data_IF_931691866200
#
_entry.id   IF_931691866200
#
_cell.length_a   1.000
_cell.length_b   1.000
_cell.length_c   1.000
_cell.angle_alpha   90.00
_cell.angle_beta   90.00
_cell.angle_gamma   90.00
#
_symmetry.space_group_name_H-M   'P 1'
#
loop_
_entity.id
_entity.type
_entity.pdbx_description
1 polymer ?
#
# COMPACT_ATOMS: atom_id res chain seq x y z
N UNK A 1 -1.95 -13.07 -6.09
CA UNK A 1 -2.00 -12.57 -5.10
C UNK A 1 -0.73 -12.70 -4.34
N UNK A 2 -0.62 -11.70 -3.75
CA UNK A 2 1.35 -10.97 -3.62
C UNK A 2 1.67 -11.10 -2.01
N UNK A 3 2.46 -11.61 -1.90
CA UNK A 3 2.72 -11.34 0.00
C UNK A 3 2.89 -9.98 -0.02
N UNK A 4 3.11 -9.99 1.41
CA UNK A 4 3.33 -8.46 2.02
C UNK A 4 4.92 -7.90 1.89
N UNK A 5 5.86 -9.06 2.17
CA UNK A 5 6.86 -9.02 1.95
C UNK A 5 7.58 -8.16 0.80
N UNK A 6 6.79 -8.56 -0.75
CA UNK A 6 7.36 -8.20 -1.68
C UNK A 6 6.82 -7.25 -2.33
N UNK A 7 5.85 -6.41 -1.42
CA UNK A 7 5.41 -4.82 -1.93
C UNK A 7 6.45 -4.57 -1.50
N UNK A 8 7.76 -4.47 -0.59
CA UNK A 8 8.90 -2.98 -0.83
C UNK A 8 9.00 -2.93 -2.06
N UNK A 9 9.13 -1.68 -2.28
CA UNK A 9 8.99 -0.72 -3.44
C UNK A 9 8.28 -0.79 -4.66
N UNK A 10 7.33 -1.30 -4.23
CA UNK A 10 5.89 -1.62 -4.79
C UNK A 10 4.96 -0.81 -4.84
N UNK A 11 4.09 -0.05 -5.38
CA UNK A 11 2.95 0.74 -4.86
C UNK A 11 1.29 0.15 -4.79
N UNK A 12 1.13 0.67 -3.74
CA UNK A 12 -0.11 0.22 -2.73
C UNK A 12 -1.04 1.56 -3.50
N UNK A 13 -2.22 0.64 -3.42
CA UNK A 13 -3.61 1.49 -3.25
C UNK A 13 -4.34 1.48 -1.82
N UNK A 14 -4.82 2.29 -1.42
CA UNK A 14 -5.83 2.91 0.22
C UNK A 14 -6.42 3.80 0.10
N UNK A 15 -7.55 3.98 0.59
CA UNK A 15 -8.17 4.54 1.24
C UNK A 15 -8.25 5.35 2.30
N UNK A 16 -7.70 6.56 2.36
CA UNK A 16 -7.35 7.54 3.23
C UNK A 16 -8.19 8.76 4.04
N UNK A 17 -8.64 8.63 4.84
CA UNK A 17 -10.41 9.65 4.84
C UNK A 17 -10.83 9.98 3.92
N UNK A 18 -11.15 8.72 3.47
CA UNK A 18 -12.68 9.19 2.01
C UNK A 18 -11.31 9.28 0.38
N UNK A 19 -10.29 9.75 0.54
CA UNK A 19 -9.14 9.86 -0.31
C UNK A 19 -8.71 8.96 -0.91
N UNK A 20 -8.74 7.93 -2.19
CA UNK A 20 -7.75 7.22 -2.83
C UNK A 20 -6.99 7.81 -2.94
N UNK A 21 -5.54 7.10 -1.85
CA UNK A 21 -4.27 6.91 -2.71
C UNK A 21 -3.85 6.36 -3.22
N UNK A 22 -2.07 6.31 -3.63
CA UNK A 22 -1.21 5.59 -4.40
C UNK A 22 0.00 5.69 -4.04
N UNK A 23 0.48 5.17 -3.38
CA UNK A 23 1.66 5.61 -2.41
C UNK A 23 3.00 4.56 -2.90
N UNK A 24 4.26 4.73 -2.68
CA UNK A 24 5.35 3.02 -2.66
C UNK A 24 5.29 3.10 -1.21
N UNK A 25 5.27 1.38 -1.23
CA UNK A 25 5.59 1.00 0.02
C UNK A 25 7.57 0.99 0.10
N UNK A 26 7.62 1.34 1.35
CA UNK A 26 9.09 1.59 1.74
C UNK A 26 9.58 0.28 2.90
N UNK A 27 8.69 0.10 3.63
CA UNK A 27 8.57 -0.99 5.12
C UNK A 27 7.67 -1.73 5.17
N UNK A 28 8.05 -3.14 5.52
CA UNK A 28 6.56 -3.56 5.75
C UNK A 28 7.06 -4.53 7.64
N UNK A 29 6.12 -4.29 8.35
CA UNK A 29 6.53 -4.58 9.68
C UNK A 29 5.37 -5.12 10.20
N UNK A 30 5.31 -6.69 10.48
CA UNK A 30 4.27 -7.19 10.97
C UNK A 30 3.14 -6.82 9.44
N UNK A 31 2.02 -6.23 10.28
CA UNK A 31 0.37 -5.99 9.36
C UNK A 31 0.91 -4.98 9.18
N UNK A 32 1.61 -4.19 9.34
CA UNK A 32 1.92 -2.69 8.82
C UNK A 32 2.55 -2.37 7.66
N UNK A 33 2.26 -1.28 7.16
CA UNK A 33 3.33 -1.00 5.58
C UNK A 33 3.23 0.26 5.59
N UNK A 34 4.57 0.46 5.50
CA UNK A 34 4.91 2.24 5.55
C UNK A 34 5.03 2.26 4.17
N UNK A 35 4.45 3.88 3.82
CA UNK A 35 4.09 3.93 2.33
C UNK A 35 4.74 5.45 2.32
N UNK A 36 5.25 5.90 1.41
CA UNK A 36 5.92 6.79 0.87
C UNK A 36 5.34 7.65 -0.36
N UNK A 37 4.82 9.18 -0.10
CA UNK A 37 4.22 9.91 -0.83
C UNK A 37 4.86 10.54 -2.21
N UNK A 38 4.15 11.07 -2.70
CA UNK A 38 5.15 11.62 -4.09
C UNK A 38 6.45 12.89 -3.47
N UNK A 39 6.11 13.82 -2.32
CA UNK A 39 6.93 14.35 -2.12
C UNK A 39 7.90 14.44 -0.92
N UNK A 40 8.05 12.76 -0.51
CA UNK A 40 8.62 12.10 0.06
C UNK A 40 8.22 11.32 1.29
N UNK A 41 7.04 12.03 1.99
CA UNK A 41 6.17 12.16 3.42
C UNK A 41 5.94 10.66 3.29
N UNK A 42 6.78 10.10 4.74
CA UNK A 42 6.01 8.80 4.92
C UNK A 42 4.93 8.79 6.05
N UNK A 43 4.32 8.05 5.59
CA UNK A 43 2.51 7.53 6.09
C UNK A 43 2.75 6.27 6.43
N UNK A 44 2.20 5.60 7.83
CA UNK A 44 1.58 4.40 8.22
C UNK A 44 0.20 3.64 7.74
N UNK A 45 0.21 2.60 7.50
CA UNK A 45 -1.10 2.00 7.07
C UNK A 45 -1.40 0.72 7.68
N UNK A 46 -2.38 0.68 8.20
CA UNK A 46 -2.66 -0.63 8.75
C UNK A 46 -4.19 -1.26 8.01
N UNK A 47 -4.37 -1.84 8.03
CA UNK A 47 -5.62 -3.00 7.48
C UNK A 47 -6.52 -2.92 8.62
N UNK A 48 -6.04 -3.10 9.65
CA UNK A 48 -7.87 -2.44 10.78
C UNK A 48 -8.37 -1.21 10.82
N UNK A 49 -7.28 -0.05 10.27
CA UNK A 49 -7.83 0.95 10.41
C UNK A 49 -7.87 1.64 8.58
N UNK A 50 -6.98 1.19 7.76
CA UNK A 50 -7.28 1.89 6.65
C UNK A 50 -7.23 0.63 5.42
N UNK A 51 -8.25 0.98 4.51
CA UNK A 51 -9.35 0.05 3.56
C UNK A 51 -7.73 0.36 2.91
N UNK A 52 -7.09 -1.27 2.59
CA UNK A 52 -6.32 -1.07 1.55
C UNK A 52 -6.77 -2.26 0.33
N UNK A 53 -6.96 -1.22 -0.93
CA UNK A 53 -7.38 -2.39 -2.26
C UNK A 53 -6.68 -3.28 -3.26
N UNK A 54 -5.40 -2.89 -2.94
CA UNK A 54 -4.54 -3.90 -3.44
C UNK A 54 -3.65 -3.17 -3.88
N UNK A 55 -2.26 -3.85 -4.66
CA UNK A 55 -1.09 -3.48 -5.77
C UNK A 55 -1.34 -2.85 -6.18
N UNK A 56 -1.25 -1.24 -6.60
CA UNK A 56 -1.55 -1.03 -7.91
C UNK A 56 0.11 -1.85 -8.96
N UNK A 57 -0.47 -1.86 -10.29
CA UNK A 57 -0.60 -2.22 -11.82
C UNK A 57 -0.57 -1.10 -12.48
N UNK A 58 0.47 -0.44 -13.35
CA UNK A 58 0.51 0.73 -14.21
C UNK A 58 -0.54 0.00 -15.77
N UNK A 59 -0.66 -1.18 -15.77
CA UNK A 59 -1.48 -1.97 -16.90
C UNK A 59 -2.59 -2.78 -16.73
N UNK A 60 -2.35 -3.18 -15.08
CA UNK A 60 -2.92 -4.52 -15.13
C UNK A 60 -4.37 -4.39 -13.65
N UNK A 61 -4.43 -2.76 -13.14
CA UNK A 61 -5.34 -2.36 -12.66
C UNK A 61 -4.57 -2.95 -10.65
N UNK A 62 -5.61 -3.31 -10.16
CA UNK A 62 -5.42 -3.36 -8.86
C UNK A 62 -5.18 -5.31 -8.25
N UNK A 63 -3.76 -5.42 -7.72
CA UNK A 63 -3.68 -7.32 -7.64
C UNK A 63 -3.76 -7.20 -5.84
N UNK A 64 -4.91 -8.30 -5.23
CA UNK A 64 -5.05 -8.35 -3.92
C UNK A 64 -3.67 -8.98 -3.09
N UNK A 65 -3.44 -8.25 -1.99
CA UNK A 65 -2.49 -8.30 -1.34
C UNK A 65 -3.13 -9.76 -0.20
N UNK A 66 -1.80 -10.48 0.34
CA UNK A 66 -2.45 -11.25 1.33
C UNK A 66 -2.00 -10.79 2.33
N UNK A 67 -2.63 -10.97 3.38
CA UNK A 67 -2.54 -10.53 4.65
C UNK A 67 -2.41 -10.97 5.82
#
# INVERSE_FOLDING_TARGET
MIKKTELIGKYVSYMYFGSYRTHKVVRVSGNTLTVMDAVGIKHRIHPKTTKILGRQFPKRGLEPIEW
#
